data_IF_137768183642
#
_entry.id   IF_137768183642
#
_cell.length_a   1.000
_cell.length_b   1.000
_cell.length_c   1.000
_cell.angle_alpha   90.00
_cell.angle_beta   90.00
_cell.angle_gamma   90.00
#
_symmetry.space_group_name_H-M   'P 1'
#
loop_
_entity.id
_entity.type
_entity.pdbx_description
1 polymer ?
#
# COMPACT_ATOMS: atom_id res chain seq x y z
N UNK A 1 -3.38 -3.65 -19.18
CA UNK A 1 -2.99 -4.04 -17.79
C UNK A 1 -3.36 -2.81 -17.43
N UNK A 2 -3.99 -2.66 -16.13
CA UNK A 2 -4.25 -1.37 -15.22
C UNK A 2 -2.68 -0.69 -14.38
N UNK A 3 -2.74 0.25 -14.60
CA UNK A 3 -1.41 1.15 -14.49
C UNK A 3 -1.77 2.29 -14.02
N UNK A 4 -1.81 2.53 -12.59
CA UNK A 4 -1.65 4.39 -12.11
C UNK A 4 -0.69 5.33 -12.28
N UNK A 5 -1.05 6.44 -12.94
CA UNK A 5 -0.82 7.64 -13.64
C UNK A 5 -0.49 7.36 -15.09
N UNK A 6 -0.78 6.59 -15.93
CA UNK A 6 -0.47 6.24 -17.46
C UNK A 6 -1.78 5.70 -17.63
N UNK A 7 -2.49 4.43 -17.68
CA UNK A 7 -3.98 4.14 -18.24
C UNK A 7 -5.15 4.39 -17.11
N UNK A 8 -4.89 4.94 -15.87
CA UNK A 8 -5.50 5.61 -14.67
C UNK A 8 -4.85 6.23 -14.35
N UNK A 9 -5.48 7.53 -13.84
CA UNK A 9 -4.96 8.67 -13.24
C UNK A 9 -4.35 8.14 -11.44
N UNK A 10 -5.72 7.85 -10.88
CA UNK A 10 -5.47 7.27 -9.26
C UNK A 10 -6.34 6.30 -8.71
N UNK A 11 -6.85 5.87 -9.61
CA UNK A 11 -7.79 4.24 -8.89
C UNK A 11 -8.35 3.71 -10.11
N UNK A 12 -8.53 2.34 -10.05
CA UNK A 12 -9.41 1.38 -10.31
C UNK A 12 -9.93 0.73 -9.69
N UNK A 13 -11.67 0.65 -10.78
CA UNK A 13 -12.51 0.31 -9.86
C UNK A 13 -13.18 -1.29 -10.52
N UNK A 14 -12.85 -2.51 -10.01
CA UNK A 14 -13.57 -3.98 -10.10
C UNK A 14 -14.71 -4.05 -9.96
N UNK A 15 -15.72 -4.17 -10.46
CA UNK A 15 -17.15 -3.94 -9.96
C UNK A 15 -17.11 -4.87 -9.42
N UNK A 16 -17.27 -6.03 -10.20
CA UNK A 16 -17.81 -8.16 -9.80
C UNK A 16 -17.11 -8.22 -8.44
N UNK A 17 -16.53 -7.29 -7.84
CA UNK A 17 -15.59 -7.86 -6.38
C UNK A 17 -16.30 -6.66 -5.49
N UNK A 18 -16.96 -5.58 -5.88
CA UNK A 18 -17.55 -4.20 -5.12
C UNK A 18 -15.56 -3.64 -4.30
N UNK A 19 -15.24 -3.56 -5.54
CA UNK A 19 -13.86 -3.19 -5.17
C UNK A 19 -12.81 -2.13 -5.91
N UNK A 20 -12.67 -0.96 -5.44
CA UNK A 20 -11.58 0.20 -5.50
C UNK A 20 -10.21 -0.48 -5.14
N UNK A 21 -8.64 -0.08 -6.25
CA UNK A 21 -7.47 0.09 -6.26
C UNK A 21 -7.42 1.55 -6.18
N UNK A 22 -7.06 2.38 -5.74
CA UNK A 22 -6.29 3.71 -5.37
C UNK A 22 -4.97 3.72 -5.16
N UNK A 23 -3.87 4.95 -5.22
CA UNK A 23 -2.77 5.14 -5.19
C UNK A 23 -1.90 6.56 -6.22
N UNK A 24 -1.26 7.08 -5.88
CA UNK A 24 -0.53 7.88 -6.31
C UNK A 24 0.91 7.60 -7.34
N UNK A 25 0.51 7.94 -8.29
CA UNK A 25 2.10 7.56 -9.42
C UNK A 25 2.73 8.89 -8.95
N UNK A 26 4.40 8.27 -8.98
CA UNK A 26 5.18 9.09 -8.68
C UNK A 26 6.09 10.00 -9.99
N UNK A 27 5.45 11.01 -10.02
CA UNK A 27 5.62 11.66 -11.81
C UNK A 27 6.97 12.54 -11.46
N UNK A 28 7.31 13.07 -10.41
CA UNK A 28 8.41 13.75 -10.26
C UNK A 28 9.28 13.61 -8.87
N UNK A 29 10.46 14.37 -8.43
CA UNK A 29 10.82 14.74 -7.13
C UNK A 29 10.43 15.92 -6.21
N UNK A 30 9.91 16.66 -6.75
CA UNK A 30 9.34 17.98 -5.89
C UNK A 30 7.84 17.36 -5.34
N UNK A 31 7.04 16.42 -5.61
CA UNK A 31 6.32 16.10 -4.76
C UNK A 31 6.21 14.33 -4.55
N UNK A 32 6.77 14.59 -2.93
CA UNK A 32 7.21 12.97 -2.21
C UNK A 32 5.88 12.49 -1.28
N UNK A 33 4.84 13.04 -1.34
CA UNK A 33 3.78 12.19 -0.37
C UNK A 33 3.18 11.23 -0.92
N UNK A 34 3.25 10.04 -0.32
CA UNK A 34 3.01 9.08 -1.17
C UNK A 34 0.88 8.76 -1.05
N UNK A 35 0.90 9.01 -0.22
CA UNK A 35 -0.35 8.66 0.66
C UNK A 35 -1.49 10.14 0.69
N UNK A 36 -0.87 11.35 0.24
CA UNK A 36 -1.20 12.42 0.05
C UNK A 36 -3.15 12.39 -0.19
N UNK A 37 -4.28 12.85 0.29
CA UNK A 37 -5.52 12.95 -0.11
C UNK A 37 -6.14 11.92 -0.54
N UNK A 38 -6.55 10.99 0.82
CA UNK A 38 -7.63 9.58 0.51
C UNK A 38 -8.03 10.23 0.31
N UNK A 39 -8.67 8.53 -0.95
CA UNK A 39 -9.64 8.93 -1.85
C UNK A 39 -11.13 8.63 -1.06
N UNK A 40 -12.35 9.25 -0.84
CA UNK A 40 -13.67 8.91 -0.46
C UNK A 40 -13.70 7.82 -0.66
N UNK A 41 -14.46 6.25 0.18
CA UNK A 41 -15.25 5.35 -0.03
C UNK A 41 -16.02 5.34 -1.18
N UNK A 42 -16.25 4.81 -2.14
CA UNK A 42 -16.97 4.55 -3.17
C UNK A 42 -17.23 2.63 -3.21
N UNK A 43 -16.68 2.33 -2.65
CA UNK A 43 -16.77 1.05 -2.85
C UNK A 43 -17.15 -0.37 -1.07
N UNK A 44 -17.25 -1.35 -1.19
CA UNK A 44 -17.28 -2.29 -0.16
C UNK A 44 -15.54 -2.39 0.01
N UNK A 45 -14.82 -2.55 -0.72
CA UNK A 45 -13.76 -2.67 -0.80
C UNK A 45 -13.17 -1.91 -1.04
N UNK A 46 -11.92 -0.80 -0.12
CA UNK A 46 -10.80 -0.26 -1.30
C UNK A 46 -9.54 -0.35 -0.82
N UNK A 47 -8.46 -0.84 -1.53
CA UNK A 47 -7.19 -0.90 -1.34
C UNK A 47 -6.49 0.27 -1.75
N UNK A 48 -5.43 0.83 -0.64
CA UNK A 48 -4.53 1.60 -1.07
C UNK A 48 -3.16 0.92 -1.32
N UNK A 49 -2.56 1.46 -2.55
CA UNK A 49 -1.54 1.10 -2.66
C UNK A 49 -0.50 2.74 -2.69
N UNK A 50 0.80 2.54 -1.83
CA UNK A 50 2.09 3.57 -2.33
C UNK A 50 3.31 2.75 -2.18
N UNK A 51 4.54 3.60 -3.04
CA UNK A 51 6.21 3.24 -2.99
C UNK A 51 6.36 4.20 -2.13
N UNK A 52 6.99 4.19 -1.15
CA UNK A 52 7.86 4.88 -0.26
C UNK A 52 8.28 4.12 0.93
N UNK A 53 9.01 4.98 1.51
CA UNK A 53 9.84 4.47 3.41
C UNK A 53 8.58 5.33 4.54
N UNK A 54 7.96 3.73 4.77
CA UNK A 54 7.33 4.24 6.15
C UNK A 54 8.37 4.90 7.12
N UNK A 55 7.91 6.39 7.95
CA UNK A 55 8.72 6.91 8.96
C UNK A 55 7.82 6.44 10.21
N UNK A 56 8.56 5.51 11.06
CA UNK A 56 7.98 5.37 12.74
C UNK A 56 7.92 6.86 13.39
N UNK A 57 7.22 7.18 14.21
CA UNK A 57 7.34 8.09 15.57
C UNK A 57 8.43 8.29 15.89
N UNK A 58 9.62 7.29 16.71
CA UNK A 58 10.23 7.50 16.95
C UNK A 58 11.27 7.98 15.89
N UNK A 59 11.62 7.80 14.51
CA UNK A 59 12.82 8.54 13.70
C UNK A 59 12.19 9.63 12.98
N UNK A 60 10.89 10.27 13.25
CA UNK A 60 10.70 11.65 12.59
C UNK A 60 11.28 12.47 13.24
N UNK A 61 12.03 12.73 13.94
CA UNK A 61 12.84 13.85 14.37
C UNK A 61 14.10 14.90 13.75
N UNK A 62 14.25 13.21 12.49
CA UNK A 62 15.29 14.03 11.65
C UNK A 62 14.42 13.89 9.97
N UNK A 63 13.20 14.54 9.71
CA UNK A 63 12.58 14.66 8.64
C UNK A 63 13.38 14.96 7.25
N UNK A 64 14.28 15.35 7.19
CA UNK A 64 15.34 15.85 6.28
C UNK A 64 15.34 15.23 4.99
N UNK A 65 15.33 13.58 4.86
CA UNK A 65 15.48 13.23 3.59
C UNK A 65 14.64 13.66 2.60
N UNK A 66 14.78 13.52 1.43
CA UNK A 66 14.04 13.93 -0.03
C UNK A 66 14.01 12.48 -0.27
N UNK A 67 12.65 11.93 0.44
CA UNK A 67 12.54 10.90 -0.20
C UNK A 67 10.49 10.56 0.34
N UNK A 68 10.27 9.58 -0.54
CA UNK A 68 9.11 9.38 -0.24
C UNK A 68 8.25 9.21 0.73
N UNK A 69 8.63 9.52 1.89
CA UNK A 69 7.70 9.34 3.75
C UNK A 69 6.75 9.31 3.52
N UNK A 70 5.57 8.40 4.39
CA UNK A 70 4.46 8.50 4.76
C UNK A 70 4.63 8.05 6.61
N UNK A 71 3.65 8.31 7.12
CA UNK A 71 3.60 7.79 8.62
C UNK A 71 2.54 7.55 8.93
N UNK A 72 2.00 6.75 10.42
CA UNK A 72 0.68 6.23 10.92
C UNK A 72 0.05 6.88 10.86
N UNK A 73 -0.28 8.25 10.80
CA UNK A 73 -1.57 9.40 10.60
C UNK A 73 -2.07 9.49 9.00
N UNK A 74 -1.19 8.98 7.97
CA UNK A 74 -1.18 9.11 7.20
C UNK A 74 -2.06 7.88 6.44
N UNK A 75 -1.13 6.65 7.16
CA UNK A 75 -1.70 5.06 6.79
C UNK A 75 -2.97 5.19 7.57
N UNK A 76 -3.29 5.61 8.51
CA UNK A 76 -4.79 5.75 9.19
C UNK A 76 -5.59 6.07 8.41
N UNK A 77 -5.09 7.73 7.91
CA UNK A 77 -6.07 8.62 7.11
C UNK A 77 -6.95 7.75 5.62
N UNK A 78 -5.90 6.93 5.33
CA UNK A 78 -6.25 6.12 4.23
C UNK A 78 -7.63 5.31 4.36
N UNK A 79 -8.15 4.95 5.58
CA UNK A 79 -9.14 4.57 6.18
C UNK A 79 -9.87 3.02 5.21
N UNK A 80 -8.41 2.97 4.60
CA UNK A 80 -8.68 1.61 3.27
C UNK A 80 -8.55 0.37 4.37
N UNK A 81 -8.83 -0.76 3.50
CA UNK A 81 -8.94 -2.19 4.18
C UNK A 81 -7.47 -2.45 4.18
N UNK A 82 -7.30 -2.60 3.29
CA UNK A 82 -5.51 -2.67 3.43
C UNK A 82 -4.83 -1.71 2.81
N UNK A 83 -3.42 -1.82 2.97
CA UNK A 83 -2.67 -0.93 2.31
C UNK A 83 -1.16 -1.55 1.97
N UNK A 84 -1.37 -1.87 0.28
CA UNK A 84 -0.38 -2.53 -0.22
C UNK A 84 1.30 -1.83 -0.61
N UNK A 85 2.29 -1.97 0.62
CA UNK A 85 3.23 -0.99 0.39
C UNK A 85 4.30 -1.59 -0.39
N UNK A 86 5.39 -0.55 -1.24
CA UNK A 86 6.18 -0.77 -2.06
C UNK A 86 7.83 -0.07 -1.64
N UNK A 87 8.61 -0.27 -1.54
CA UNK A 87 10.15 0.01 -1.65
C UNK A 87 11.04 -0.56 -0.96
N UNK A 88 10.91 -1.33 0.21
CA UNK A 88 11.27 -2.30 1.27
C UNK A 88 11.63 -3.61 0.35
N UNK A 89 12.77 -4.20 0.47
CA UNK A 89 12.75 -5.39 -0.07
C UNK A 89 12.93 -6.25 0.89
N UNK A 90 12.83 -5.79 2.27
CA UNK A 90 12.02 -6.60 3.25
C UNK A 90 10.73 -6.66 3.98
N UNK A 91 10.06 -7.92 3.80
CA UNK A 91 8.82 -7.79 4.28
C UNK A 91 8.29 -8.01 5.92
N UNK A 92 7.57 -6.63 5.53
CA UNK A 92 6.97 -6.16 7.45
C UNK A 92 5.75 -5.45 6.86
N UNK A 93 5.21 -5.88 8.66
CA UNK A 93 4.01 -4.92 8.93
C UNK A 93 4.22 -3.57 9.34
N UNK A 94 3.94 -2.47 9.05
CA UNK A 94 4.09 -0.83 9.71
C UNK A 94 2.57 -0.68 10.00
N UNK A 95 3.11 0.50 10.26
CA UNK A 95 1.66 1.03 10.70
C UNK A 95 1.41 0.93 12.68
N UNK A 96 0.37 1.93 13.35
CA UNK A 96 0.17 1.78 14.35
C UNK A 96 -1.12 0.44 14.28
N UNK A 97 -1.72 -0.13 12.88
CA UNK A 97 -2.21 -0.95 12.58
C UNK A 97 -4.04 -0.77 12.71
N UNK A 98 -4.03 0.52 13.02
CA UNK A 98 -5.57 1.17 12.21
C UNK A 98 -5.60 0.42 10.56
N UNK A 99 -4.82 0.45 9.92
CA UNK A 99 -4.96 -0.45 8.36
C UNK A 99 -3.73 -1.13 8.69
N UNK A 100 -4.29 -2.06 7.93
CA UNK A 100 -3.53 -3.55 7.65
C UNK A 100 -2.05 -3.32 6.33
N UNK A 101 -1.11 -2.59 6.96
CA UNK A 101 -0.04 -1.86 6.01
C UNK A 101 0.64 -2.60 5.71
N UNK A 102 1.26 -3.52 4.66
CA UNK A 102 2.49 -4.32 4.47
C UNK A 102 3.47 -3.87 2.89
N UNK A 103 4.55 -4.27 3.36
CA UNK A 103 5.60 -4.37 2.44
C UNK A 103 5.43 -5.78 2.19
N UNK A 104 5.54 -6.03 1.09
CA UNK A 104 5.35 -7.76 0.07
C UNK A 104 6.94 -7.99 0.18
N UNK A 105 8.23 -6.84 0.51
CA UNK A 105 9.82 -7.16 -0.05
C UNK A 105 9.93 -7.49 -1.53
N UNK A 106 11.01 -7.50 -1.93
CA UNK A 106 11.34 -8.16 -3.19
C UNK A 106 11.48 -9.75 -3.06
N UNK A 107 10.31 -9.61 -3.98
CA UNK A 107 10.64 -11.54 -4.61
C UNK A 107 11.42 -12.30 -4.93
N UNK A 108 12.47 -11.74 -5.47
CA UNK A 108 14.15 -12.38 -5.48
C UNK A 108 14.83 -12.50 -3.73
N UNK A 109 15.05 -11.24 -2.87
CA UNK A 109 15.39 -11.53 -2.18
C UNK A 109 14.12 -12.01 -0.58
N UNK A 110 13.26 -11.56 -0.57
CA UNK A 110 12.04 -12.28 0.25
C UNK A 110 11.19 -13.29 0.07
N UNK A 111 11.21 -14.12 -1.52
CA UNK A 111 11.27 -15.01 -1.84
C UNK A 111 9.08 -15.67 -1.27
N UNK A 112 9.00 -14.42 -0.75
CA UNK A 112 7.25 -14.36 -0.23
C UNK A 112 6.99 -13.22 -1.23
N UNK A 113 5.30 -13.37 -1.27
CA UNK A 113 4.17 -13.18 -1.25
C UNK A 113 3.33 -12.30 0.30
N UNK A 114 2.34 -11.31 -0.09
CA UNK A 114 1.30 -10.86 1.02
C UNK A 114 0.24 -12.05 0.22
N UNK A 115 -0.22 -12.80 0.56
CA UNK A 115 -1.72 -13.11 0.27
C UNK A 115 -3.19 -12.40 1.07
N UNK A 116 -3.32 -11.96 0.19
CA UNK A 116 -4.46 -10.94 1.22
C UNK A 116 -5.88 -11.49 0.83
N UNK A 117 -7.05 -12.11 1.31
CA UNK A 117 -8.32 -12.80 1.46
C UNK A 117 -9.13 -11.11 2.19
N UNK A 118 -9.93 -11.19 1.10
CA UNK A 118 -11.18 -10.16 1.16
C UNK A 118 -12.42 -11.36 1.50
N UNK A 119 -12.93 -11.38 3.03
CA UNK A 119 -13.86 -12.34 3.16
C UNK A 119 -15.32 -11.68 2.94
N UNK A 120 -15.90 -12.22 2.38
CA UNK A 120 -17.97 -11.98 2.49
C UNK A 120 -18.40 -11.49 3.92
N UNK A 121 -17.28 -11.90 5.28
CA UNK A 121 -17.94 -11.51 6.23
C UNK A 121 -17.09 -10.25 6.67
N UNK A 122 -16.59 -9.64 5.98
CA UNK A 122 -16.25 -8.35 5.90
C UNK A 122 -14.75 -8.43 6.87
N UNK A 123 -13.96 -9.71 6.58
CA UNK A 123 -12.35 -9.63 7.14
C UNK A 123 -11.27 -9.73 6.05
N UNK A 124 -10.71 -9.09 6.71
CA UNK A 124 -9.36 -8.47 6.18
C UNK A 124 -8.18 -9.94 6.48
N UNK A 125 -8.21 -10.61 5.80
CA UNK A 125 -6.65 -11.75 6.35
C UNK A 125 -5.29 -11.10 5.43
N UNK A 126 -4.75 -11.68 6.07
CA UNK A 126 -3.17 -11.33 5.75
C UNK A 126 -2.16 -12.53 5.80
N UNK A 127 -2.11 -13.25 5.02
CA UNK A 127 -1.03 -14.43 5.40
C UNK A 127 0.45 -14.06 4.40
N UNK A 128 1.72 -14.52 4.76
CA UNK A 128 2.71 -14.19 4.08
C UNK A 128 3.09 -16.33 3.05
N UNK A 129 3.18 -15.81 1.57
CA UNK A 129 3.41 -17.49 1.47
C UNK A 129 4.47 -17.38 0.43
N UNK A 130 5.10 -18.79 0.42
CA UNK A 130 6.59 -18.68 -0.44
C UNK A 130 6.19 -18.54 -1.60
N UNK A 131 7.10 -17.97 -2.41
CA UNK A 131 6.96 -18.12 -3.90
C UNK A 131 7.62 -19.35 -4.17
N UNK A 132 7.06 -20.17 -5.09
CA UNK A 132 7.46 -21.11 -5.96
C UNK A 132 7.62 -20.43 -7.64
N UNK A 133 9.15 -20.85 -7.60
CA UNK A 133 9.38 -20.29 -9.43
C UNK A 133 9.31 -21.77 -9.91
N UNK A 134 8.17 -21.43 -11.44
CA UNK A 134 8.22 -22.65 -12.14
C UNK A 134 9.53 -22.22 -12.98
N UNK A 135 10.42 -23.55 -13.18
CA UNK A 135 11.25 -23.72 -14.21
C UNK A 135 11.14 -23.52 -15.49
#
# INVERSE_FOLDING_TARGET
AHVLGVTHDEAVHFPAYDLEVWGYAHRDYFDMAPLRGPRPRSTRWQVAIAHGHYEPPETRANPLRPSWIFSDEEITATGADYLALGHWDRPMRVGNGAVPAFYSGSPALARTVNLVRLTNAGEVAVTREALIWLE
#
